data_IF_524629073269
#
_entry.id   IF_524629073269
#
_cell.length_a   1.000
_cell.length_b   1.000
_cell.length_c   1.000
_cell.angle_alpha   90.00
_cell.angle_beta   90.00
_cell.angle_gamma   90.00
#
_symmetry.space_group_name_H-M   'P 1'
#
loop_
_entity.id
_entity.type
_entity.pdbx_description
1 polymer ?
#
# COMPACT_ATOMS: atom_id res chain seq x y z
N UNK A 1 -20.86 0.70 -1.10
CA UNK A 1 -20.35 1.83 -0.53
C UNK A 1 -19.67 1.13 0.85
N UNK A 2 -19.03 0.62 1.44
CA UNK A 2 -18.59 -0.31 2.53
C UNK A 2 -17.18 0.56 3.47
N UNK A 3 -17.40 0.88 4.19
CA UNK A 3 -16.77 1.76 5.17
C UNK A 3 -16.15 0.50 6.46
N UNK A 4 -14.87 0.91 6.44
CA UNK A 4 -13.80 -0.23 7.59
C UNK A 4 -12.80 0.35 7.84
N UNK A 5 -12.77 1.07 9.13
CA UNK A 5 -11.95 1.69 9.83
C UNK A 5 -10.77 0.97 10.54
N UNK A 6 -9.64 1.31 10.21
CA UNK A 6 -8.71 0.13 10.58
C UNK A 6 -7.31 1.23 11.36
N UNK A 7 -6.75 0.74 12.54
CA UNK A 7 -5.93 0.64 13.36
C UNK A 7 -4.51 0.36 12.68
N UNK A 8 -3.75 1.19 13.43
CA UNK A 8 -1.64 0.12 12.81
C UNK A 8 -2.11 -1.16 13.10
N UNK A 9 -1.14 -1.49 12.15
CA UNK A 9 -0.79 -2.99 11.98
C UNK A 9 -2.23 -4.39 11.88
N UNK A 10 -3.14 -3.39 11.86
CA UNK A 10 -4.51 -4.54 11.14
C UNK A 10 -4.69 -4.31 9.74
N UNK A 11 -5.32 -5.57 9.14
CA UNK A 11 -5.14 -5.99 8.17
C UNK A 11 -6.96 -5.91 7.52
N UNK A 12 -7.28 -5.91 6.04
CA UNK A 12 -8.34 -6.37 5.70
C UNK A 12 -8.02 -7.22 4.43
N UNK A 13 -8.63 -8.51 4.39
CA UNK A 13 -8.72 -9.38 3.42
C UNK A 13 -9.67 -8.91 2.40
N UNK A 14 -9.83 -8.33 1.11
CA UNK A 14 -10.50 -8.09 -0.06
C UNK A 14 -10.32 -9.23 -0.65
N UNK A 15 -11.36 -9.55 -1.07
CA UNK A 15 -11.86 -11.19 -2.36
C UNK A 15 -11.22 -12.35 -1.75
N UNK A 16 -10.24 -12.84 -1.93
CA UNK A 16 -9.85 -14.03 -2.15
C UNK A 16 -8.44 -13.74 -1.41
N UNK A 17 -7.61 -13.04 -2.02
CA UNK A 17 -6.48 -13.14 -2.21
C UNK A 17 -5.65 -11.70 -2.11
N UNK A 18 -6.19 -10.40 -2.02
CA UNK A 18 -5.75 -9.09 -1.99
C UNK A 18 -5.47 -8.79 -0.08
N UNK A 19 -4.65 -8.61 0.63
CA UNK A 19 -4.44 -8.28 1.77
C UNK A 19 -3.81 -6.60 1.43
N UNK A 20 -5.04 -5.91 2.47
CA UNK A 20 -4.24 -4.19 3.14
C UNK A 20 -4.14 -4.61 4.14
N UNK A 21 -2.84 -3.76 4.31
CA UNK A 21 -2.93 -3.63 6.05
C UNK A 21 -2.15 -2.13 6.17
N UNK A 22 -2.76 -1.52 6.97
CA UNK A 22 -2.21 -0.65 7.72
C UNK A 22 -0.83 -0.59 8.77
N UNK A 23 0.28 -0.38 7.58
CA UNK A 23 1.43 -0.52 8.66
C UNK A 23 1.55 0.42 9.71
N UNK A 24 1.46 1.59 9.28
CA UNK A 24 1.59 3.07 9.54
C UNK A 24 0.64 4.49 9.73
N UNK A 25 0.31 5.06 10.95
CA UNK A 25 -0.08 6.30 10.81
C UNK A 25 0.33 7.56 11.41
N UNK A 26 0.89 8.20 10.38
CA UNK A 26 1.41 9.65 10.56
C UNK A 26 0.47 11.14 10.42
N UNK A 27 -0.13 11.42 11.25
CA UNK A 27 -1.05 12.91 11.37
C UNK A 27 -2.21 12.32 10.42
N UNK A 28 -2.00 13.28 8.97
CA UNK A 28 -3.08 13.03 8.08
C UNK A 28 -2.78 11.64 6.86
N UNK A 29 -1.41 11.20 7.37
CA UNK A 29 -0.72 10.20 6.21
C UNK A 29 -0.69 9.09 6.77
N UNK A 30 -0.93 7.91 6.21
CA UNK A 30 -1.00 6.25 6.31
C UNK A 30 -0.12 5.86 5.66
N UNK A 31 0.71 4.67 6.19
CA UNK A 31 1.60 4.19 5.42
C UNK A 31 0.89 2.48 5.25
N UNK A 32 0.24 1.73 3.83
CA UNK A 32 -0.25 0.89 3.40
C UNK A 32 1.24 -0.06 2.77
N UNK A 33 0.23 -0.98 3.59
CA UNK A 33 0.67 -2.06 2.23
C UNK A 33 -0.55 -3.28 1.56
N UNK A 34 0.03 -3.23 0.33
CA UNK A 34 -1.17 -3.97 -0.30
C UNK A 34 -0.41 -5.09 -1.25
N UNK A 35 -0.87 -6.88 -0.60
CA UNK A 35 -0.37 -7.71 -1.04
C UNK A 35 -1.50 -8.28 -2.44
N UNK A 36 -1.30 -8.42 -3.40
CA UNK A 36 -1.68 -9.62 -3.79
C UNK A 36 -0.92 -10.80 -4.42
N UNK A 37 -1.01 -11.94 -3.89
CA UNK A 37 -0.21 -13.02 -4.07
C UNK A 37 -0.94 -13.71 -5.55
N UNK A 38 0.03 -13.59 -6.28
CA UNK A 38 -0.91 -15.04 -7.94
C UNK A 38 -1.23 -13.79 -8.93
N UNK A 39 -1.32 -12.45 -8.72
CA UNK A 39 -1.94 -11.80 -9.31
C UNK A 39 -1.21 -10.54 -9.34
N UNK A 40 -0.90 -9.66 -10.26
CA UNK A 40 -0.86 -7.86 -10.51
C UNK A 40 -2.74 -7.51 -10.54
N UNK A 41 -2.66 -6.44 -9.63
CA UNK A 41 -4.24 -5.92 -9.50
C UNK A 41 -4.81 -5.55 -10.77
N UNK A 42 -5.65 -5.94 -11.49
CA UNK A 42 -5.99 -5.87 -12.69
C UNK A 42 -6.28 -4.00 -12.94
N UNK A 43 -6.50 -3.35 -12.16
CA UNK A 43 -6.54 -2.13 -12.17
C UNK A 43 -5.77 -1.59 -10.42
N UNK A 44 -4.63 -0.53 -10.79
CA UNK A 44 -4.61 0.65 -9.99
C UNK A 44 -4.27 1.89 -10.04
N UNK A 45 -4.98 2.80 -9.12
CA UNK A 45 -4.43 3.80 -9.32
C UNK A 45 -3.12 4.97 -8.38
N UNK A 46 -2.16 5.09 -8.76
CA UNK A 46 -0.86 5.87 -8.10
C UNK A 46 -1.04 7.42 -8.65
N UNK A 47 -1.63 8.56 -7.59
CA UNK A 47 -1.12 9.71 -8.14
C UNK A 47 0.04 9.86 -6.99
N UNK A 48 1.08 10.03 -7.91
CA UNK A 48 2.30 10.43 -7.21
C UNK A 48 2.42 12.41 -7.20
N UNK A 49 2.76 12.67 -6.54
CA UNK A 49 2.89 14.18 -6.11
C UNK A 49 4.86 13.77 -6.36
N UNK A 50 4.93 14.51 -8.08
CA UNK A 50 6.76 14.63 -7.85
C UNK A 50 7.21 16.23 -6.89
N UNK A 51 7.66 15.76 -5.61
CA UNK A 51 7.93 16.33 -5.01
C UNK A 51 9.71 15.87 -5.44
N UNK A 52 10.77 16.41 -5.44
CA UNK A 52 12.07 16.21 -6.28
C UNK A 52 12.87 15.90 -4.82
N UNK A 53 12.53 16.27 -3.55
CA UNK A 53 13.13 15.43 -2.52
C UNK A 53 12.88 14.36 -2.19
N UNK A 54 11.70 13.71 -3.06
CA UNK A 54 11.63 12.26 -2.03
C UNK A 54 12.23 11.08 -3.00
N UNK A 55 13.11 11.15 -3.60
CA UNK A 55 13.40 10.32 -4.35
C UNK A 55 14.44 9.51 -3.83
N UNK A 56 15.04 10.10 -2.73
CA UNK A 56 15.64 8.86 -2.39
C UNK A 56 15.12 7.81 -1.01
N UNK A 57 13.97 7.53 -0.28
CA UNK A 57 13.48 6.97 -0.05
C UNK A 57 12.83 5.06 -0.70
N UNK A 58 12.01 5.84 -2.19
CA UNK A 58 11.39 4.81 -2.67
C UNK A 58 12.17 3.67 -3.62
N UNK A 59 13.24 4.17 -3.50
CA UNK A 59 13.75 3.20 -5.07
C UNK A 59 14.91 2.26 -3.79
N UNK A 60 14.81 1.67 -2.68
CA UNK A 60 15.21 0.16 -1.69
C UNK A 60 14.17 -0.34 -1.27
N UNK A 61 13.19 -0.08 -1.32
CA UNK A 61 12.17 -1.71 -1.41
C UNK A 61 11.22 -2.02 -2.46
N UNK A 62 11.95 -1.87 -3.57
CA UNK A 62 11.43 -2.30 -4.88
C UNK A 62 12.71 -3.85 -5.63
N UNK A 63 12.82 -4.03 -4.60
CA UNK A 63 13.62 -5.61 -5.05
C UNK A 63 12.48 -6.61 -5.41
N UNK A 64 12.37 -6.98 -6.83
CA UNK A 64 11.43 -7.49 -7.17
C UNK A 64 12.51 -8.82 -7.44
N UNK A 65 12.73 -9.85 -6.12
CA UNK A 65 13.59 -10.81 -6.82
C UNK A 65 13.07 -12.30 -7.77
N UNK A 66 14.17 -12.19 -8.43
CA UNK A 66 13.96 -13.09 -9.41
C UNK A 66 13.79 -14.45 -9.53
#
# INVERSE_FOLDING_TARGET
MHIISREANESILIGEHTVVKVLEVFGDRVKLSIETPGAEPAYWEKVVYLDQSVEAEELESVQIGG
#
